data_IF_310279222961
#
_entry.id   IF_310279222961
#
_cell.length_a   1.000
_cell.length_b   1.000
_cell.length_c   1.000
_cell.angle_alpha   90.00
_cell.angle_beta   90.00
_cell.angle_gamma   90.00
#
_symmetry.space_group_name_H-M   'P 1'
#
loop_
_entity.id
_entity.type
_entity.pdbx_description
1 polymer ?
#
# COMPACT_ATOMS: atom_id res chain seq x y z
N UNK A 1 12.87 22.02 -21.89
CA UNK A 1 13.19 20.34 -21.43
C UNK A 1 11.79 19.87 -20.73
N UNK A 2 11.22 18.50 -22.28
CA UNK A 2 10.01 18.14 -21.62
C UNK A 2 10.79 17.19 -20.46
N UNK A 3 10.47 17.20 -18.93
CA UNK A 3 10.61 16.35 -18.17
C UNK A 3 10.07 15.13 -18.29
N UNK A 4 10.42 13.88 -19.36
CA UNK A 4 9.88 12.69 -19.02
C UNK A 4 9.31 12.31 -17.84
N UNK A 5 7.94 12.62 -17.88
CA UNK A 5 8.04 12.03 -16.38
C UNK A 5 8.07 10.34 -16.32
N UNK A 6 8.47 9.55 -14.92
CA UNK A 6 8.29 8.04 -15.15
C UNK A 6 6.48 7.71 -15.07
N UNK A 7 6.64 6.46 -15.63
CA UNK A 7 5.17 5.92 -16.49
C UNK A 7 5.00 4.73 -15.19
N UNK A 8 4.11 4.48 -14.37
CA UNK A 8 4.14 3.09 -13.70
C UNK A 8 2.47 2.61 -14.45
N UNK A 9 2.32 1.32 -13.78
CA UNK A 9 0.95 0.57 -14.49
C UNK A 9 0.23 -0.15 -13.32
N UNK A 10 -0.72 0.52 -12.66
CA UNK A 10 -1.09 -0.29 -12.07
C UNK A 10 -2.38 -1.28 -12.27
N UNK A 11 -2.24 -2.50 -12.03
CA UNK A 11 -3.73 -2.96 -11.81
C UNK A 11 -4.39 -4.20 -10.85
N UNK A 12 -5.27 -4.78 -11.18
CA UNK A 12 -5.33 -5.61 -10.12
C UNK A 12 -5.14 -7.00 -9.99
N UNK A 13 -3.98 -7.62 -9.32
CA UNK A 13 -3.56 -9.15 -8.74
C UNK A 13 -4.04 -10.23 -9.29
N UNK A 14 -3.31 -10.95 -10.59
CA UNK A 14 -4.34 -11.97 -10.50
C UNK A 14 -3.01 -12.92 -10.03
N UNK A 15 -3.69 -14.50 -10.96
CA UNK A 15 -2.64 -15.46 -10.53
C UNK A 15 -1.04 -15.07 -10.84
N UNK A 16 -1.12 -14.81 -12.18
CA UNK A 16 0.10 -14.82 -12.92
C UNK A 16 0.89 -13.85 -12.18
N UNK A 17 1.03 -13.11 -11.25
CA UNK A 17 1.36 -11.86 -10.84
C UNK A 17 2.36 -12.74 -9.47
N UNK A 18 1.90 -13.70 -9.37
CA UNK A 18 2.55 -14.20 -7.80
C UNK A 18 3.65 -14.44 -7.36
N UNK A 19 4.02 -15.00 -8.96
CA UNK A 19 5.42 -15.49 -8.55
C UNK A 19 6.36 -14.43 -8.75
N UNK A 20 6.02 -13.39 -9.14
CA UNK A 20 7.07 -12.00 -9.20
C UNK A 20 6.34 -11.75 -7.48
N UNK A 21 5.89 -11.52 -7.04
CA UNK A 21 5.02 -10.78 -5.99
C UNK A 21 5.75 -11.30 -4.92
N UNK A 22 6.17 -12.99 -4.59
CA UNK A 22 7.00 -13.66 -3.95
C UNK A 22 7.76 -12.78 -3.90
N UNK A 23 8.95 -12.69 -5.06
CA UNK A 23 10.39 -12.27 -4.60
C UNK A 23 10.35 -11.15 -4.24
N UNK A 24 9.85 -10.35 -4.54
CA UNK A 24 9.51 -8.68 -3.81
C UNK A 24 8.96 -9.28 -2.21
N UNK A 25 8.43 -9.97 -1.91
CA UNK A 25 7.65 -10.41 -0.58
C UNK A 25 8.88 -10.92 0.24
N UNK A 26 9.97 -11.46 -0.24
CA UNK A 26 11.08 -12.62 0.73
C UNK A 26 11.89 -11.66 0.64
N UNK A 27 12.35 -10.83 -0.57
CA UNK A 27 13.55 -9.33 -0.05
C UNK A 27 12.94 -8.63 0.76
N UNK A 28 11.55 -8.42 1.11
CA UNK A 28 11.01 -7.26 2.11
C UNK A 28 11.42 -8.16 3.73
N UNK A 29 10.49 -9.41 3.31
CA UNK A 29 10.11 -9.99 5.11
C UNK A 29 10.90 -11.31 5.88
N UNK A 30 12.04 -11.86 4.56
CA UNK A 30 12.99 -12.99 4.47
C UNK A 30 12.17 -13.88 5.10
N UNK A 31 12.58 -15.16 5.94
CA UNK A 31 11.90 -16.23 6.22
C UNK A 31 10.52 -16.20 6.53
N UNK A 32 10.10 -14.60 6.60
CA UNK A 32 8.86 -14.65 7.51
C UNK A 32 7.75 -14.35 6.39
N UNK A 33 8.28 -14.54 4.72
CA UNK A 33 7.05 -13.75 3.81
C UNK A 33 5.76 -14.92 3.79
N UNK A 34 4.64 -14.46 3.31
CA UNK A 34 3.52 -14.78 2.69
C UNK A 34 4.00 -16.15 1.84
N UNK A 35 3.25 -17.07 1.72
CA UNK A 35 3.35 -18.06 1.06
C UNK A 35 2.56 -17.96 -0.17
N UNK A 36 3.07 -18.39 -1.40
CA UNK A 36 2.05 -18.49 -2.68
C UNK A 36 0.54 -18.68 -2.13
N UNK A 37 0.19 -20.06 -1.72
CA UNK A 37 -1.03 -19.95 -1.24
C UNK A 37 -1.80 -19.08 -0.62
N UNK A 38 -1.04 -18.37 0.37
CA UNK A 38 -1.61 -17.02 0.66
C UNK A 38 -2.07 -15.83 -0.07
N UNK A 39 -1.35 -15.96 -0.72
CA UNK A 39 -1.60 -14.62 -1.86
C UNK A 39 -2.72 -15.15 -3.15
N UNK A 40 -2.61 -16.60 -2.96
CA UNK A 40 -3.78 -17.30 -4.24
C UNK A 40 -5.18 -17.05 -3.41
N UNK A 41 -4.96 -17.96 -2.14
CA UNK A 41 -6.31 -17.06 -0.93
C UNK A 41 -6.75 -15.75 -1.28
N UNK A 42 -6.10 -14.95 -1.09
CA UNK A 42 -6.13 -13.34 -1.20
C UNK A 42 -6.91 -13.11 -2.49
N UNK A 43 -6.00 -13.43 -4.07
CA UNK A 43 -6.37 -13.21 -5.19
C UNK A 43 -8.26 -13.32 -5.37
N UNK A 44 -8.13 -14.46 -4.49
CA UNK A 44 -9.76 -14.95 -4.61
C UNK A 44 -10.76 -14.71 -3.39
N UNK A 45 -10.26 -13.87 -2.54
CA UNK A 45 -11.13 -13.81 -2.20
C UNK A 45 -11.81 -12.11 -2.43
N UNK A 46 -13.02 -12.32 -2.07
CA UNK A 46 -13.90 -10.85 -2.87
C UNK A 46 -13.92 -10.13 -1.98
N UNK A 47 -13.71 -10.08 -0.44
CA UNK A 47 -13.57 -8.71 0.69
C UNK A 47 -11.88 -8.35 0.62
N UNK A 48 -11.07 -9.03 -0.22
CA UNK A 48 -9.77 -8.57 -0.65
C UNK A 48 -9.62 -7.88 -2.02
N UNK A 49 -8.44 -6.68 -1.81
CA UNK A 49 -8.16 -5.85 -3.18
C UNK A 49 -6.44 -5.31 -3.29
N UNK A 50 -6.03 -6.56 -3.82
CA UNK A 50 -4.77 -6.22 -4.23
C UNK A 50 -4.19 -5.90 -5.69
N UNK A 51 -3.49 -5.56 -5.37
CA UNK A 51 -2.80 -4.54 -6.84
C UNK A 51 -1.35 -4.53 -6.91
N UNK A 52 -0.89 -4.41 -7.84
CA UNK A 52 0.62 -4.81 -8.14
C UNK A 52 1.32 -3.61 -9.61
N UNK A 53 1.84 -3.16 -8.78
CA UNK A 53 2.52 -1.92 -9.71
C UNK A 53 3.68 -2.39 -10.76
N UNK A 54 3.72 -1.98 -11.86
CA UNK A 54 4.45 -2.66 -12.82
C UNK A 54 5.05 -1.13 -13.53
N UNK A 55 6.36 -1.27 -13.99
CA UNK A 55 7.71 -0.03 -14.67
C UNK A 55 6.89 -0.22 -16.12
N UNK A 56 7.23 0.92 -17.02
CA UNK A 56 6.70 0.78 -18.16
C UNK A 56 7.27 -0.64 -19.66
N UNK A 57 8.23 -0.87 -18.94
CA UNK A 57 9.54 -2.33 -19.34
C UNK A 57 8.48 -3.26 -19.06
N UNK A 58 7.74 -3.41 -18.24
CA UNK A 58 7.06 -4.72 -17.63
C UNK A 58 7.68 -5.29 -16.35
N UNK A 59 8.25 -4.75 -15.90
CA UNK A 59 8.76 -5.56 -14.51
C UNK A 59 8.35 -4.93 -13.27
N UNK A 60 7.45 -6.06 -12.46
CA UNK A 60 6.66 -5.71 -11.51
C UNK A 60 7.63 -5.11 -10.16
N UNK A 61 7.26 -4.32 -10.10
CA UNK A 61 8.18 -3.25 -8.98
C UNK A 61 7.77 -3.04 -7.57
N UNK A 62 6.21 -3.36 -7.30
CA UNK A 62 5.71 -3.26 -5.94
C UNK A 62 4.32 -3.69 -5.98
N UNK A 63 3.55 -4.41 -5.04
CA UNK A 63 2.37 -4.36 -4.73
C UNK A 63 1.80 -3.87 -3.57
N UNK A 64 0.50 -3.57 -3.24
CA UNK A 64 -0.25 -3.95 -1.76
C UNK A 64 -1.59 -4.46 -1.93
N UNK A 65 -2.04 -4.17 -0.67
CA UNK A 65 -3.25 -4.91 -0.63
C UNK A 65 -4.12 -4.50 1.03
N UNK A 66 -5.35 -4.57 0.91
CA UNK A 66 -6.20 -4.16 1.78
C UNK A 66 -7.21 -5.16 1.81
N UNK A 67 -8.23 -5.42 3.13
CA UNK A 67 -9.58 -5.86 3.15
C UNK A 67 -10.56 -4.52 3.53
N UNK A 68 -11.66 -5.12 2.22
CA UNK A 68 -13.12 -3.94 2.62
C UNK A 68 -13.54 -5.08 3.14
N UNK A 69 -13.91 -4.26 4.92
CA UNK A 69 -14.83 -4.76 5.16
C UNK A 69 -15.76 -3.84 6.39
N UNK A 70 -17.07 -3.50 5.68
CA UNK A 70 -18.38 -2.92 6.29
C UNK A 70 -17.27 -1.17 5.90
N UNK A 71 -17.45 -0.79 6.80
CA UNK A 71 -17.08 0.77 6.30
C UNK A 71 -15.43 0.92 6.31
N UNK A 72 -14.60 -0.07 6.36
CA UNK A 72 -13.34 0.02 6.75
C UNK A 72 -12.20 -0.72 5.69
N UNK A 73 -11.28 -0.04 5.31
CA UNK A 73 -10.79 -0.99 4.64
C UNK A 73 -8.75 -1.43 5.04
N UNK A 74 -9.30 -2.29 5.42
CA UNK A 74 -7.75 -2.89 6.58
C UNK A 74 -6.80 -2.95 5.74
N UNK A 75 -5.41 -2.03 5.27
CA UNK A 75 -4.51 -2.30 4.83
C UNK A 75 -3.65 -3.66 5.89
N UNK A 76 -3.54 -4.91 4.55
CA UNK A 76 -2.68 -5.75 4.86
C UNK A 76 -0.98 -5.62 4.69
N UNK A 77 -0.69 -4.91 3.39
CA UNK A 77 0.46 -4.95 2.70
C UNK A 77 0.62 -3.62 1.91
N UNK A 78 1.50 -2.99 1.88
CA UNK A 78 2.25 -2.22 0.93
C UNK A 78 3.88 -2.57 0.79
N UNK A 79 4.57 -3.26 -0.50
CA UNK A 79 5.84 -3.24 -0.06
C UNK A 79 6.24 -2.74 -2.09
N UNK A 80 7.33 -2.38 -1.66
CA UNK A 80 8.47 -1.82 -3.26
C UNK A 80 9.46 -2.43 -2.92
N UNK A 81 9.74 -3.20 -4.17
CA UNK A 81 11.25 -4.08 -4.51
C UNK A 81 12.47 -3.21 -4.15
N UNK A 82 13.60 -3.19 -3.85
CA UNK A 82 14.69 -2.66 -3.45
C UNK A 82 14.86 -1.62 -4.40
N UNK A 83 15.26 -2.04 -5.50
CA UNK A 83 15.66 -1.32 -6.59
C UNK A 83 14.77 -0.28 -7.06
N UNK A 84 13.96 -0.13 -6.51
CA UNK A 84 12.45 0.48 -6.87
C UNK A 84 12.15 1.21 -6.29
N UNK A 85 12.43 1.64 -4.89
CA UNK A 85 12.16 2.55 -3.57
C UNK A 85 12.57 3.68 -3.52
N UNK A 86 12.02 4.65 -3.30
CA UNK A 86 12.56 6.24 -3.34
C UNK A 86 12.06 6.30 -4.30
N UNK A 87 11.24 6.28 -5.27
CA UNK A 87 10.69 6.53 -6.72
C UNK A 87 8.93 6.81 -6.81
N UNK A 88 8.70 6.89 -5.29
CA UNK A 88 6.95 7.45 -5.25
C UNK A 88 6.53 6.44 -5.69
N UNK A 89 6.68 5.09 -5.95
CA UNK A 89 6.05 3.60 -5.78
C UNK A 89 4.96 3.29 -4.63
N UNK A 90 5.41 3.43 -3.37
CA UNK A 90 4.26 3.47 -2.87
C UNK A 90 3.20 4.28 -2.21
N UNK A 91 3.69 5.77 -2.61
CA UNK A 91 2.75 6.66 -2.98
C UNK A 91 1.49 5.94 -4.12
N UNK A 92 1.83 5.81 -5.24
CA UNK A 92 1.10 5.51 -6.20
C UNK A 92 0.14 4.34 -5.62
N UNK A 93 0.66 2.68 -5.22
CA UNK A 93 -0.25 1.93 -4.86
C UNK A 93 -1.04 2.65 -3.19
N UNK A 94 -0.42 2.96 -2.71
CA UNK A 94 -1.88 3.83 -1.50
C UNK A 94 -2.49 4.92 -2.38
N UNK A 95 -2.36 5.52 -2.96
CA UNK A 95 -3.35 6.33 -3.64
C UNK A 95 -4.01 5.10 -4.13
N UNK A 96 -3.73 4.45 -4.85
CA UNK A 96 -4.52 3.06 -5.33
C UNK A 96 -5.83 2.74 -4.34
N UNK A 97 -5.14 2.52 -3.26
CA UNK A 97 -6.30 1.97 -2.42
C UNK A 97 -7.58 3.10 -2.09
N UNK A 98 -6.66 4.20 -1.77
CA UNK A 98 -7.68 5.39 -1.02
C UNK A 98 -8.69 5.96 -2.28
N UNK A 99 -8.19 5.91 -3.44
CA UNK A 99 -9.35 6.17 -4.89
C UNK A 99 -10.27 5.11 -4.92
N UNK A 100 -10.02 3.76 -4.49
CA UNK A 100 -10.88 3.07 -4.22
C UNK A 100 -11.60 2.66 -3.05
N UNK A 101 -11.42 3.18 -1.71
CA UNK A 101 -11.91 3.66 -0.95
C UNK A 101 -12.99 4.20 -1.16
N UNK A 102 -12.48 5.55 -1.74
CA UNK A 102 -14.04 6.42 -1.82
C UNK A 102 -14.57 6.19 -2.98
N UNK A 103 -14.59 5.23 -3.82
CA UNK A 103 -15.31 4.26 -5.10
C UNK A 103 -16.04 3.21 -4.35
N UNK A 104 -15.39 2.94 -3.61
CA UNK A 104 -16.64 1.64 -2.38
C UNK A 104 -17.37 2.15 -1.44
N UNK A 105 -17.39 4.20 -1.31
CA UNK A 105 -17.75 4.71 0.21
C UNK A 105 -17.39 3.93 1.11
N UNK A 106 -16.33 3.44 1.27
CA UNK A 106 -15.08 3.28 2.74
C UNK A 106 -14.58 4.54 3.17
N UNK A 107 -14.60 4.31 4.71
CA UNK A 107 -14.98 5.72 5.54
C UNK A 107 -13.30 5.85 6.31
N UNK A 108 -13.10 4.41 6.38
CA UNK A 108 -12.00 4.39 7.66
C UNK A 108 -10.72 3.94 7.11
N UNK A 109 -9.74 3.57 6.87
CA UNK A 109 -8.31 2.94 6.61
C UNK A 109 -7.64 2.72 7.66
N UNK A 110 -7.46 1.26 8.68
CA UNK A 110 -6.87 0.97 9.35
C UNK A 110 -5.11 -0.04 8.71
N UNK A 111 -4.32 0.15 9.49
CA UNK A 111 -3.01 -0.71 9.52
C UNK A 111 -2.66 -0.78 10.24
N UNK A 112 -1.91 -2.07 10.66
CA UNK A 112 -0.53 -2.36 11.17
C UNK A 112 0.91 -1.69 10.86
N UNK A 113 1.71 -1.58 11.63
CA UNK A 113 2.67 -1.13 10.59
C UNK A 113 4.23 -1.37 11.76
N UNK A 114 5.25 -1.70 11.64
CA UNK A 114 6.14 -1.94 12.68
C UNK A 114 6.78 -0.55 13.06
N UNK A 115 7.07 -0.52 14.58
CA UNK A 115 7.55 0.76 14.89
C UNK A 115 8.69 0.99 14.27
N UNK A 116 9.68 0.17 14.16
CA UNK A 116 10.99 0.46 13.29
C UNK A 116 10.90 0.67 11.87
N UNK A 117 9.67 0.60 11.48
CA UNK A 117 9.64 0.46 10.12
C UNK A 117 9.08 2.38 9.81
N UNK A 118 10.07 3.53 9.79
CA UNK A 118 10.19 4.99 9.71
C UNK A 118 9.39 5.10 8.82
N UNK A 119 10.10 5.13 6.98
CA UNK A 119 9.56 5.08 6.37
C UNK A 119 8.31 5.00 5.80
N UNK A 120 7.89 4.01 6.04
CA UNK A 120 6.34 3.66 6.30
C UNK A 120 5.40 4.11 6.87
N UNK A 121 5.92 4.59 8.31
CA UNK A 121 4.95 5.52 9.48
C UNK A 121 5.13 7.10 8.35
N UNK A 122 5.90 7.44 8.05
CA UNK A 122 6.45 8.89 7.67
C UNK A 122 5.07 8.63 6.28
N UNK A 123 5.27 7.74 5.57
CA UNK A 123 4.33 7.49 4.53
C UNK A 123 3.05 8.29 4.78
N UNK A 124 2.69 6.90 5.69
CA UNK A 124 0.88 6.64 6.37
C UNK A 124 0.85 8.27 6.70
N UNK A 125 1.62 8.73 7.87
CA UNK A 125 1.46 10.16 8.50
C UNK A 125 0.93 11.51 7.42
N UNK A 126 2.09 11.24 6.43
CA UNK A 126 1.79 12.24 5.26
C UNK A 126 0.39 12.47 4.41
N UNK A 127 -0.31 10.80 4.31
CA UNK A 127 -1.40 11.00 4.01
C UNK A 127 -2.55 10.67 5.12
N UNK A 128 -2.08 11.70 6.44
CA UNK A 128 -3.49 12.06 7.08
C UNK A 128 -3.50 10.38 8.22
N UNK A 129 -2.75 9.52 8.32
CA UNK A 129 -2.78 8.70 9.37
C UNK A 129 -2.46 9.16 10.34
N UNK A 130 -3.00 8.69 11.72
CA UNK A 130 -2.29 8.45 12.81
C UNK A 130 -2.37 7.77 13.70
N UNK A 131 -1.79 7.60 14.87
CA UNK A 131 -1.31 6.71 15.88
C UNK A 131 -2.13 6.99 16.32
N UNK A 132 -3.11 5.16 17.02
CA UNK A 132 -4.09 4.80 17.73
C UNK A 132 -3.66 4.03 19.01
N UNK A 133 -2.44 3.49 19.09
CA UNK A 133 -1.85 2.80 19.72
C UNK A 133 -0.88 1.58 19.59
N UNK A 134 -0.48 0.91 20.41
CA UNK A 134 0.36 -0.17 20.28
C UNK A 134 0.21 -1.34 20.15
N UNK A 135 0.37 -2.59 19.38
CA UNK A 135 0.21 -4.10 19.50
C UNK A 135 1.27 -4.31 19.75
N UNK A 136 1.64 -4.63 21.33
CA UNK A 136 3.27 -5.51 21.88
C UNK A 136 3.39 -7.23 21.09
N UNK A 137 4.57 -6.96 20.88
CA UNK A 137 4.93 -8.27 20.06
C UNK A 137 4.15 -8.94 19.11
N UNK A 138 3.72 -8.04 18.13
CA UNK A 138 2.59 -8.77 17.16
C UNK A 138 3.50 -9.45 16.05
N UNK A 139 4.43 -8.71 15.62
CA UNK A 139 5.39 -9.73 15.07
C UNK A 139 6.06 -10.68 15.59
N UNK A 140 5.79 -11.44 15.71
CA UNK A 140 6.22 -13.06 16.22
C UNK A 140 7.86 -13.32 15.88
N UNK A 141 8.63 -13.21 14.54
CA UNK A 141 9.83 -13.15 14.29
C UNK A 141 10.98 -12.68 14.90
N UNK A 142 10.49 -11.71 16.05
CA UNK A 142 11.48 -10.87 16.53
C UNK A 142 10.43 -10.02 18.09
N UNK A 143 9.72 -10.69 17.74
CA UNK A 143 8.46 -10.02 18.43
C UNK A 143 8.68 -8.61 19.00
N UNK A 144 8.67 -7.83 17.56
CA UNK A 144 8.42 -6.60 17.28
C UNK A 144 7.09 -6.03 17.37
N UNK A 145 6.69 -5.07 17.97
CA UNK A 145 5.77 -4.13 18.64
C UNK A 145 5.04 -3.92 17.17
N UNK A 146 3.72 -3.63 17.18
CA UNK A 146 3.03 -2.97 15.90
C UNK A 146 2.58 -1.23 16.11
N UNK A 147 2.65 -0.34 15.46
CA UNK A 147 2.30 0.72 15.74
C UNK A 147 0.47 0.63 15.05
N UNK A 148 -0.23 1.15 15.77
CA UNK A 148 -1.79 1.41 15.02
C UNK A 148 -2.09 2.45 14.44
N UNK A 149 -2.22 2.41 13.01
CA UNK A 149 -2.26 3.38 12.80
C UNK A 149 -3.92 3.44 12.14
N UNK A 150 -4.69 4.81 11.88
CA UNK A 150 -5.82 4.86 11.08
C UNK A 150 -5.71 6.34 10.28
N UNK A 151 -6.76 6.61 9.34
CA UNK A 151 -7.25 7.69 8.95
C UNK A 151 -8.49 8.14 9.96
N UNK A 152 -8.79 9.59 9.92
CA UNK A 152 -10.03 10.35 10.23
C UNK A 152 -11.15 9.71 8.87
N UNK A 153 -12.46 9.98 9.14
CA UNK A 153 -13.31 9.43 7.83
C UNK A 153 -12.64 10.38 6.62
N UNK A 154 -12.87 9.59 5.59
CA UNK A 154 -11.78 10.37 4.53
C UNK A 154 -12.78 11.38 3.62
N UNK A 155 -13.58 10.91 3.68
CA UNK A 155 -15.21 12.03 3.38
C UNK A 155 -15.38 13.64 3.62
N UNK A 156 -14.02 13.69 4.90
CA UNK A 156 -14.33 14.52 5.63
C UNK A 156 -13.72 15.76 4.99
N UNK A 157 -13.73 17.10 4.66
CA UNK A 157 -12.85 18.24 4.22
C UNK A 157 -11.53 18.00 4.46
N UNK A 158 -10.66 17.92 5.78
CA UNK A 158 -9.49 17.67 6.08
C UNK A 158 -8.94 16.81 5.51
N UNK A 159 -9.17 15.39 5.53
CA UNK A 159 -8.67 14.29 4.86
C UNK A 159 -8.17 14.68 3.32
N UNK A 160 -9.84 15.06 2.64
CA UNK A 160 -10.30 15.22 1.50
C UNK A 160 -8.75 16.53 0.72
N UNK A 161 -9.14 17.83 1.44
CA UNK A 161 -8.25 18.48 1.31
C UNK A 161 -6.59 18.59 1.53
N UNK A 162 -6.38 17.62 1.75
CA UNK A 162 -4.40 16.93 2.40
C UNK A 162 -4.14 16.34 1.37
N UNK A 163 -5.44 14.99 0.88
CA UNK A 163 -5.48 14.36 0.04
C UNK A 163 -5.28 14.71 -1.34
N UNK A 164 -5.64 15.79 -1.73
CA UNK A 164 -6.09 16.10 -3.26
C UNK A 164 -4.96 16.92 -3.41
N UNK A 165 -4.31 17.60 -2.26
CA UNK A 165 -2.72 18.54 -2.45
C UNK A 165 -1.77 17.32 -2.76
N UNK A 166 -1.75 16.47 -1.84
CA UNK A 166 -0.80 15.13 -2.23
C UNK A 166 -0.61 14.72 -3.32
N UNK A 167 -2.09 14.62 -3.93
CA UNK A 167 -1.98 14.11 -5.52
C UNK A 167 -1.35 14.70 -6.35
N UNK A 168 -1.91 16.23 -6.45
CA UNK A 168 -1.50 16.58 -7.64
C UNK A 168 0.22 16.60 -7.33
N UNK A 169 0.92 17.27 -6.07
CA UNK A 169 2.52 16.84 -6.14
C UNK A 169 2.70 15.98 -6.44
N UNK A 170 2.04 14.40 -6.39
CA UNK A 170 2.22 13.47 -7.14
C UNK A 170 2.25 13.09 -8.38
N UNK A 171 0.91 13.69 -9.32
CA UNK A 171 1.08 13.77 -10.71
C UNK A 171 1.67 14.32 -11.73
N UNK A 172 3.09 15.50 -10.87
CA UNK A 172 4.04 16.53 -11.20
C UNK A 172 5.19 15.35 -11.35
N UNK A 173 5.06 14.78 -10.72
CA UNK A 173 6.21 13.46 -10.46
C UNK A 173 6.17 12.32 -11.58
N UNK A 174 5.30 11.69 -11.04
CA UNK A 174 4.77 10.31 -12.23
C UNK A 174 3.35 10.46 -12.59
N UNK A 175 3.35 9.28 -13.53
CA UNK A 175 2.17 9.13 -14.52
C UNK A 175 1.55 7.88 -14.21
N UNK A 176 -0.12 8.02 -13.34
CA UNK A 176 -0.31 6.41 -12.98
C UNK A 176 -1.16 5.91 -14.26
N UNK A 177 -1.06 4.85 -14.77
CA UNK A 177 -1.83 4.16 -15.67
C UNK A 177 -2.44 2.91 -15.43
#
# INVERSE_FOLDING_TARGET
MQTNLETVIIKRMTPEDIDGVIKIEESAYGDHHWSKDSFLNEVNNELARYYTLYTPDGILAGYAGCWHILEEAHITTVAVAPDYRRKNYGQCLLKQIIDDCYNEKIKYIPLEVRVSNTAAINLYTKYGFSSFGTRKGYYQNNNEDALIMWTKNIFFDEFKNNYEKIIKDLQEKIIIK
#
